data_IF_858923714765
#
_entry.id   IF_858923714765
#
_cell.length_a   1.000
_cell.length_b   1.000
_cell.length_c   1.000
_cell.angle_alpha   90.00
_cell.angle_beta   90.00
_cell.angle_gamma   90.00
#
_symmetry.space_group_name_H-M   'P 1'
#
loop_
_entity.id
_entity.type
_entity.pdbx_description
1 polymer ?
#
# COMPACT_ATOMS: atom_id res chain seq x y z
N UNK A 1 -10.49 24.05 -0.05
CA UNK A 1 -11.60 22.34 -0.56
C UNK A 1 -12.64 22.70 0.78
N UNK A 2 -13.80 21.65 0.34
CA UNK A 2 -14.99 21.34 1.57
C UNK A 2 -14.01 20.41 2.05
N UNK A 3 -14.51 20.32 3.38
CA UNK A 3 -14.02 19.78 4.52
C UNK A 3 -14.98 18.30 4.09
N UNK A 4 -14.48 17.08 3.65
CA UNK A 4 -15.37 15.83 2.90
C UNK A 4 -15.88 15.34 4.21
N UNK A 5 -15.87 15.17 5.71
CA UNK A 5 -16.66 14.62 6.23
C UNK A 5 -17.84 15.48 7.14
N UNK A 6 -18.16 17.02 6.40
CA UNK A 6 -19.58 17.10 6.17
C UNK A 6 -20.32 17.13 5.69
N UNK A 7 -19.80 16.68 4.17
CA UNK A 7 -20.88 16.37 3.05
C UNK A 7 -21.34 14.71 2.91
N UNK A 8 -20.45 14.01 3.65
CA UNK A 8 -20.39 12.10 3.22
C UNK A 8 -19.90 11.54 4.86
N UNK A 9 -20.95 10.93 5.28
CA UNK A 9 -20.91 10.09 6.61
C UNK A 9 -19.65 8.93 6.10
N UNK A 10 -18.54 8.57 6.64
CA UNK A 10 -18.02 7.44 6.05
C UNK A 10 -17.95 6.55 7.22
N UNK A 11 -18.37 6.19 8.00
CA UNK A 11 -19.07 5.44 9.13
C UNK A 11 -18.29 4.26 8.90
N UNK A 12 -18.81 3.70 8.07
CA UNK A 12 -18.65 2.37 7.85
C UNK A 12 -17.30 1.64 6.90
N UNK A 13 -16.76 3.02 6.52
CA UNK A 13 -15.35 2.82 5.66
C UNK A 13 -14.36 2.88 6.87
N UNK A 14 -13.74 1.08 6.51
CA UNK A 14 -12.17 0.44 7.47
C UNK A 14 -11.55 0.22 6.54
N UNK A 15 -11.32 0.29 5.03
CA UNK A 15 -10.01 0.27 4.48
C UNK A 15 -10.12 0.80 3.28
N UNK A 16 -9.10 1.32 3.04
CA UNK A 16 -9.07 1.99 1.22
C UNK A 16 -7.93 1.38 1.11
N UNK A 17 -7.65 0.89 -0.44
CA UNK A 17 -6.77 -0.06 -1.06
C UNK A 17 -6.63 1.11 -2.28
N UNK A 18 -4.71 1.72 -2.52
CA UNK A 18 -4.47 2.16 -3.66
C UNK A 18 -3.83 1.43 -4.43
N UNK A 19 -4.15 1.39 -5.57
CA UNK A 19 -2.96 0.34 -6.56
C UNK A 19 -2.66 1.07 -7.79
N UNK A 20 -1.48 0.05 -9.30
CA UNK A 20 -1.47 1.33 -10.11
C UNK A 20 0.05 1.80 -9.76
N UNK A 21 -0.45 3.46 -9.81
CA UNK A 21 1.09 4.25 -9.14
C UNK A 21 1.16 3.85 -8.25
N UNK A 22 2.18 4.66 -7.43
CA UNK A 22 2.70 3.89 -5.64
C UNK A 22 2.18 5.46 -5.17
N UNK A 23 1.58 5.13 -3.99
CA UNK A 23 0.97 6.24 -2.95
C UNK A 23 1.68 6.86 -2.55
N UNK A 24 1.87 7.82 -3.01
CA UNK A 24 3.34 8.80 -1.84
C UNK A 24 3.26 9.28 -0.46
N UNK A 25 3.72 9.67 0.46
CA UNK A 25 3.36 10.23 1.74
C UNK A 25 2.87 11.05 1.66
N UNK A 26 2.47 12.42 1.14
CA UNK A 26 1.87 13.62 1.07
C UNK A 26 0.25 13.45 0.96
N UNK A 27 0.14 11.91 0.26
CA UNK A 27 -1.35 11.44 -0.10
C UNK A 27 -2.07 10.50 1.24
N UNK A 28 -1.02 9.73 1.98
CA UNK A 28 -1.35 9.18 2.92
C UNK A 28 -1.73 10.29 4.23
N UNK A 29 -1.40 11.63 3.78
CA UNK A 29 -1.07 12.86 5.05
C UNK A 29 -2.63 13.10 4.19
N UNK A 30 -3.11 13.22 3.35
CA UNK A 30 -4.38 14.08 3.10
C UNK A 30 -5.57 13.23 2.93
N UNK A 31 -5.52 11.78 2.89
CA UNK A 31 -6.18 10.93 3.25
C UNK A 31 -7.05 11.12 4.86
N UNK A 32 -5.89 11.29 5.73
CA UNK A 32 -5.80 10.99 7.22
C UNK A 32 -6.38 12.17 7.53
N UNK A 33 -6.19 13.25 7.15
CA UNK A 33 -6.41 14.58 7.39
C UNK A 33 -7.69 14.86 6.88
N UNK A 34 -8.06 14.60 5.67
CA UNK A 34 -9.12 15.39 4.92
C UNK A 34 -10.62 14.13 4.77
N UNK A 35 -10.14 12.90 4.65
CA UNK A 35 -11.09 11.93 4.31
C UNK A 35 -11.54 11.18 5.74
N UNK A 36 -10.84 10.69 6.26
CA UNK A 36 -10.58 9.87 7.57
C UNK A 36 -9.49 9.01 8.45
N UNK A 37 -9.53 9.50 9.37
CA UNK A 37 -8.52 9.50 10.25
C UNK A 37 -7.90 7.87 10.74
N UNK A 38 -9.23 7.02 10.85
CA UNK A 38 -9.52 5.60 11.59
C UNK A 38 -9.88 4.69 10.83
N UNK A 39 -9.06 4.92 9.03
CA UNK A 39 -9.00 3.72 7.79
C UNK A 39 -7.53 3.40 7.69
N UNK A 40 -7.55 2.17 7.39
CA UNK A 40 -6.53 1.20 7.16
C UNK A 40 -6.79 1.86 5.59
N UNK A 41 -5.40 2.50 5.28
CA UNK A 41 -4.96 3.13 4.05
C UNK A 41 -3.68 2.00 3.61
N UNK A 42 -4.05 0.94 2.32
CA UNK A 42 -3.11 -0.06 2.25
C UNK A 42 -2.59 0.48 0.62
N UNK A 43 -1.51 0.95 0.17
CA UNK A 43 -0.95 0.80 -0.78
C UNK A 43 -0.60 -0.59 -1.40
N UNK A 44 -1.16 -1.09 -2.32
CA UNK A 44 -0.92 -2.68 -3.07
C UNK A 44 -0.07 -2.62 -4.11
N UNK A 45 0.61 -3.54 -4.23
CA UNK A 45 0.68 -3.62 -5.69
C UNK A 45 0.95 -5.06 -6.21
N UNK A 46 0.63 -5.05 -7.53
CA UNK A 46 0.42 -6.28 -8.56
C UNK A 46 0.10 -6.43 -9.68
N UNK A 47 -0.50 -7.56 -10.61
CA UNK A 47 -0.34 -7.46 -11.87
C UNK A 47 -1.25 -8.79 -12.33
N UNK A 48 -1.69 -8.06 -13.95
CA UNK A 48 -2.82 -9.01 -14.75
C UNK A 48 -1.94 -10.69 -14.97
N UNK A 49 -0.95 -9.98 -14.51
CA UNK A 49 0.11 -11.75 -14.95
C UNK A 49 -0.75 -12.83 -13.59
N UNK A 50 -0.76 -12.45 -12.26
CA UNK A 50 -1.32 -13.73 -11.34
C UNK A 50 -2.22 -12.98 -11.06
N UNK A 51 -3.47 -12.10 -11.47
CA UNK A 51 -4.64 -12.03 -10.80
C UNK A 51 -4.73 -11.39 -9.74
N UNK A 52 -3.90 -10.61 -9.16
CA UNK A 52 -3.30 -10.84 -7.77
C UNK A 52 -2.82 -9.61 -7.28
N UNK A 53 -2.16 -9.40 -6.01
CA UNK A 53 -0.56 -8.70 -6.11
C UNK A 53 0.08 -9.42 -4.99
N UNK A 54 1.78 -9.16 -4.87
CA UNK A 54 2.80 -9.59 -4.55
C UNK A 54 2.51 -8.50 -3.39
N UNK A 55 2.58 -7.24 -3.09
CA UNK A 55 2.25 -6.93 -1.55
C UNK A 55 1.21 -6.26 -1.63
N UNK A 56 0.35 -6.39 -0.19
CA UNK A 56 -0.77 -6.46 -0.07
C UNK A 56 -1.21 -5.86 1.37
N UNK A 57 -2.18 -5.13 1.73
CA UNK A 57 -2.84 -4.95 3.46
C UNK A 57 -2.55 -5.87 3.98
N UNK A 58 -2.06 -5.50 5.53
CA UNK A 58 -2.61 -6.47 6.35
C UNK A 58 -3.71 -5.69 7.61
N UNK A 59 -4.22 -6.35 8.34
CA UNK A 59 -4.64 -5.69 9.44
C UNK A 59 -4.05 -5.84 10.85
N UNK A 60 -2.98 -6.25 10.98
CA UNK A 60 -2.56 -6.65 12.30
C UNK A 60 -1.17 -5.74 12.10
N UNK A 61 -0.87 -5.48 11.00
CA UNK A 61 0.64 -4.83 11.33
C UNK A 61 0.35 -2.94 10.66
N UNK A 62 1.39 -2.29 11.05
CA UNK A 62 1.43 -0.91 10.95
C UNK A 62 1.55 -0.69 9.39
N UNK A 63 1.23 0.87 8.99
CA UNK A 63 1.20 1.54 8.21
C UNK A 63 2.14 2.50 7.91
N UNK A 64 3.38 2.07 6.63
CA UNK A 64 3.79 2.93 6.99
C UNK A 64 3.58 4.07 5.68
N UNK A 65 4.19 5.59 5.52
CA UNK A 65 3.24 5.91 4.04
C UNK A 65 5.02 6.00 3.61
N UNK A 66 4.15 6.05 1.81
CA UNK A 66 4.88 5.66 1.02
C UNK A 66 5.70 4.27 1.04
N UNK A 67 5.14 3.04 1.82
CA UNK A 67 5.83 2.05 1.51
C UNK A 67 4.34 1.10 1.33
N UNK A 68 4.54 -0.08 0.74
CA UNK A 68 3.91 -1.13 0.50
C UNK A 68 4.14 -1.83 1.71
N UNK A 69 3.10 -2.36 2.41
CA UNK A 69 2.79 -2.90 3.93
C UNK A 69 3.71 -4.53 4.09
N UNK A 70 3.31 -5.09 2.96
CA UNK A 70 3.92 -6.52 3.66
C UNK A 70 3.70 -7.74 1.95
N UNK A 71 4.53 -8.35 2.25
CA UNK A 71 4.50 -9.44 0.70
C UNK A 71 3.41 -10.17 1.37
N UNK A 72 2.73 -11.02 0.04
CA UNK A 72 1.47 -11.26 0.04
C UNK A 72 1.93 -13.24 0.48
N UNK A 73 0.98 -13.41 1.63
CA UNK A 73 0.72 -14.71 2.20
C UNK A 73 1.32 -15.86 0.77
N UNK A 74 2.21 -16.73 0.93
CA UNK A 74 2.36 -17.92 0.02
C UNK A 74 3.10 -17.48 -1.19
N UNK A 75 3.66 -15.97 -1.29
CA UNK A 75 4.28 -15.43 -2.43
C UNK A 75 6.02 -15.67 -1.54
N UNK A 76 6.93 -15.74 -2.69
CA UNK A 76 7.97 -16.11 -2.48
C UNK A 76 9.04 -14.72 -2.85
N UNK A 77 8.59 -13.67 -2.67
CA UNK A 77 8.70 -12.38 -3.20
C UNK A 77 10.60 -11.70 -2.57
N UNK A 78 11.40 -11.40 -3.56
CA UNK A 78 12.39 -11.24 -3.24
C UNK A 78 13.07 -9.91 -4.43
N UNK A 79 13.93 -9.24 -3.65
CA UNK A 79 14.56 -8.25 -4.72
C UNK A 79 15.89 -8.92 -5.03
N UNK A 80 16.56 -8.70 -6.37
CA UNK A 80 17.39 -9.00 -7.20
C UNK A 80 18.57 -7.89 -7.66
N UNK A 81 19.98 -8.32 -6.82
CA UNK A 81 20.63 -7.64 -8.28
C UNK A 81 20.80 -7.80 -9.58
N UNK A 82 21.85 -6.66 -10.37
CA UNK A 82 21.97 -7.39 -11.60
C UNK A 82 22.66 -8.67 -11.93
N UNK A 83 23.33 -8.83 -10.53
CA UNK A 83 24.34 -10.15 -10.98
C UNK A 83 23.16 -11.75 -10.54
N UNK A 84 21.91 -11.04 -10.05
CA UNK A 84 21.37 -12.52 -9.90
C UNK A 84 20.94 -12.98 -8.43
N UNK A 85 21.84 -12.01 -7.25
CA UNK A 85 21.97 -12.06 -5.93
C UNK A 85 21.10 -11.65 -5.36
N UNK A 86 20.14 -11.90 -3.98
CA UNK A 86 19.20 -11.40 -3.14
C UNK A 86 19.72 -10.49 -2.58
N UNK A 87 19.03 -9.42 -2.70
CA UNK A 87 19.64 -8.02 -1.65
C UNK A 87 18.38 -7.49 -0.78
N UNK A 88 19.09 -6.44 0.15
CA UNK A 88 18.25 -6.38 0.98
C UNK A 88 18.12 -4.87 1.55
N UNK A 89 17.34 -4.14 1.55
CA UNK A 89 17.60 -2.66 1.71
C UNK A 89 18.62 -1.88 0.94
N UNK A 90 18.09 -2.28 -0.38
CA UNK A 90 18.56 -1.70 -1.77
C UNK A 90 17.97 -2.21 -2.76
N UNK A 91 17.67 -0.95 -3.79
CA UNK A 91 17.10 -1.22 -4.95
C UNK A 91 17.14 -2.08 -5.78
N UNK A 92 16.23 -3.23 -6.73
CA UNK A 92 16.90 -3.69 -7.30
C UNK A 92 15.45 -4.07 -8.17
N UNK A 93 15.42 -5.44 -8.87
CA UNK A 93 14.41 -6.40 -9.64
C UNK A 93 13.36 -6.96 -8.32
N UNK A 94 12.12 -6.95 -8.68
CA UNK A 94 11.14 -7.60 -8.23
C UNK A 94 10.97 -9.06 -8.99
N UNK A 95 11.24 -10.06 -8.20
CA UNK A 95 11.19 -11.60 -8.25
C UNK A 95 10.53 -12.44 -7.61
#
# INVERSE_FOLDING_TARGET
>A
MPDENKTHQLTSLRTILSTGSPLVAPQFDYVYQHIKKDVALCSISGGSDIISCFALGNPIKPIYRGELQCIGLGLAVNIFNEQGEPIINHKGELV
#
